data_IF_935231592926
#
_entry.id   IF_935231592926
#
_cell.length_a   1.000
_cell.length_b   1.000
_cell.length_c   1.000
_cell.angle_alpha   90.00
_cell.angle_beta   90.00
_cell.angle_gamma   90.00
#
_symmetry.space_group_name_H-M   'P 1'
#
loop_
_entity.id
_entity.type
_entity.pdbx_description
1 polymer ?
#
# COMPACT_ATOMS: atom_id res chain seq x y z
N UNK A 1 -35.34 59.21 10.08
CA UNK A 1 -34.66 58.34 9.29
C UNK A 1 -33.44 57.96 9.17
N UNK A 2 -32.37 57.94 10.52
CA UNK A 2 -31.31 57.36 10.58
C UNK A 2 -31.23 55.95 10.85
N UNK A 3 -32.30 55.48 11.32
CA UNK A 3 -32.32 53.81 11.62
C UNK A 3 -32.53 52.94 10.57
N UNK A 4 -33.21 53.34 9.27
CA UNK A 4 -33.16 52.72 7.57
C UNK A 4 -32.11 52.69 7.00
N UNK A 5 -31.15 53.40 7.38
CA UNK A 5 -29.45 53.28 6.52
C UNK A 5 -28.99 51.95 7.61
N UNK A 6 -29.18 51.68 8.61
CA UNK A 6 -28.44 50.99 9.54
C UNK A 6 -28.67 49.25 9.02
N UNK A 7 -30.29 49.10 8.75
CA UNK A 7 -30.63 48.47 8.64
C UNK A 7 -30.08 47.57 6.82
N UNK A 8 -30.10 48.43 6.18
CA UNK A 8 -29.89 47.76 4.73
C UNK A 8 -28.15 47.57 4.70
N UNK A 9 -27.37 48.15 5.71
CA UNK A 9 -25.82 47.74 5.88
C UNK A 9 -25.26 45.99 6.74
N UNK A 10 -26.55 45.83 7.61
CA UNK A 10 -26.26 44.68 8.59
C UNK A 10 -27.28 43.65 7.46
N UNK A 11 -28.27 44.21 6.32
CA UNK A 11 -28.24 42.91 5.37
C UNK A 11 -27.45 42.23 4.81
N UNK A 12 -26.90 43.65 4.30
CA UNK A 12 -26.16 43.58 3.05
C UNK A 12 -24.72 42.40 3.21
N UNK A 13 -24.15 42.73 4.48
CA UNK A 13 -22.96 42.38 5.77
C UNK A 13 -23.30 40.68 5.64
N UNK A 14 -24.57 40.79 6.11
CA UNK A 14 -25.35 39.18 6.38
C UNK A 14 -25.67 38.24 5.22
N UNK A 15 -25.68 38.97 3.99
CA UNK A 15 -25.59 38.87 2.69
C UNK A 15 -23.96 37.87 1.89
N UNK A 16 -23.21 39.21 2.28
CA UNK A 16 -21.93 38.83 1.95
C UNK A 16 -21.36 37.35 2.69
N UNK A 17 -21.38 37.50 3.94
CA UNK A 17 -20.97 36.37 4.93
C UNK A 17 -21.65 35.22 4.72
N UNK A 18 -22.90 35.27 4.23
CA UNK A 18 -23.77 33.84 3.77
C UNK A 18 -23.21 33.50 2.88
N UNK A 19 -22.63 33.82 1.74
CA UNK A 19 -22.41 33.97 0.36
C UNK A 19 -20.86 33.00 0.68
N UNK A 20 -20.09 33.85 1.45
CA UNK A 20 -19.34 33.30 1.59
C UNK A 20 -18.70 32.03 2.27
N UNK A 21 -19.66 31.72 3.37
CA UNK A 21 -19.49 30.19 3.84
C UNK A 21 -20.08 29.81 2.83
N UNK A 22 -20.88 29.71 2.19
CA UNK A 22 -21.57 28.71 1.09
C UNK A 22 -20.56 28.60 0.05
N UNK A 23 -19.44 29.11 -0.12
CA UNK A 23 -18.14 29.22 -1.51
C UNK A 23 -17.20 28.48 -0.66
N UNK A 24 -17.40 28.42 0.44
CA UNK A 24 -16.54 27.72 1.35
C UNK A 24 -16.71 25.90 1.29
N UNK A 25 -17.82 26.20 1.65
CA UNK A 25 -18.24 24.59 1.88
C UNK A 25 -18.30 23.72 0.20
N UNK A 26 -18.47 24.46 -0.50
CA UNK A 26 -18.40 23.89 -2.48
C UNK A 26 -16.71 23.43 -2.36
N UNK A 27 -15.74 24.43 -2.01
CA UNK A 27 -14.31 24.11 -2.53
C UNK A 27 -13.78 23.37 -1.49
N UNK A 28 -14.53 22.28 -0.19
CA UNK A 28 -14.21 22.06 0.26
C UNK A 28 -13.21 20.48 -0.95
N UNK A 29 -11.82 20.24 -0.60
CA UNK A 29 -11.74 18.81 -1.63
C UNK A 29 -12.68 17.90 -1.15
N UNK A 30 -13.16 17.32 -2.20
CA UNK A 30 -13.73 15.74 -2.18
C UNK A 30 -13.06 15.12 -1.74
N UNK A 31 -13.05 14.76 -0.07
CA UNK A 31 -11.91 14.09 0.31
C UNK A 31 -13.05 12.46 0.42
N UNK A 32 -12.75 12.12 -0.80
CA UNK A 32 -13.19 10.72 -1.40
C UNK A 32 -12.43 9.64 -1.09
N UNK A 33 -11.49 9.51 0.21
CA UNK A 33 -11.25 8.86 0.57
C UNK A 33 -12.25 7.43 0.66
N UNK A 34 -11.70 6.52 0.01
CA UNK A 34 -12.42 4.87 0.19
C UNK A 34 -12.26 4.91 1.55
N UNK A 35 -13.65 5.54 2.38
CA UNK A 35 -13.94 5.29 4.31
C UNK A 35 -14.35 3.91 4.64
N UNK A 36 -14.36 2.83 3.50
CA UNK A 36 -14.99 1.80 4.00
C UNK A 36 -13.38 0.89 3.64
N UNK A 37 -13.10 0.29 4.96
CA UNK A 37 -11.66 -0.73 5.17
C UNK A 37 -11.14 -1.66 4.30
N UNK A 38 -12.53 -2.15 3.43
CA UNK A 38 -12.48 -3.14 2.41
C UNK A 38 -13.14 -3.08 1.28
N UNK A 39 -13.18 -1.66 0.57
CA UNK A 39 -13.75 -1.21 -0.56
C UNK A 39 -12.50 -0.88 -1.32
N UNK A 40 -12.16 -1.97 -2.17
CA UNK A 40 -10.95 -2.28 -2.92
C UNK A 40 -10.64 -1.13 -4.06
N UNK A 41 -12.71 -0.89 -4.21
CA UNK A 41 -12.70 0.02 -5.66
C UNK A 41 -11.96 1.71 -5.73
N UNK A 42 -11.31 2.37 -4.82
CA UNK A 42 -10.14 3.10 -4.95
C UNK A 42 -8.76 2.31 -5.10
N UNK A 43 -8.67 1.09 -5.04
CA UNK A 43 -7.37 0.22 -4.84
C UNK A 43 -6.41 0.78 -6.72
N UNK A 44 -5.05 1.00 -6.13
CA UNK A 44 -4.05 1.05 -7.52
C UNK A 44 -3.89 -0.06 -7.63
N UNK A 45 -3.35 -0.56 -9.27
CA UNK A 45 -2.87 -1.52 -9.95
C UNK A 45 -1.25 -1.16 -9.86
N UNK A 46 -0.60 -2.55 -9.12
CA UNK A 46 1.06 -2.56 -9.85
C UNK A 46 0.94 -3.96 -10.74
N UNK A 47 1.96 -3.46 -11.71
CA UNK A 47 1.82 -4.40 -12.85
C UNK A 47 3.20 -4.72 -13.13
N UNK A 48 3.74 -5.59 -13.60
CA UNK A 48 5.44 -5.40 -13.73
C UNK A 48 5.31 -7.15 -14.47
N UNK A 49 4.95 -6.93 -15.93
CA UNK A 49 5.11 -7.86 -16.84
C UNK A 49 6.24 -8.51 -17.18
N UNK A 50 7.62 -7.82 -16.95
CA UNK A 50 8.68 -8.80 -17.05
C UNK A 50 8.80 -9.50 -16.09
N UNK A 51 8.49 -9.49 -14.97
CA UNK A 51 8.97 -10.52 -13.99
C UNK A 51 6.99 -10.59 -13.55
N UNK A 52 6.48 -10.83 -14.33
CA UNK A 52 5.18 -11.78 -14.05
C UNK A 52 4.13 -11.45 -13.06
N UNK A 53 4.46 -10.28 -12.46
CA UNK A 53 3.40 -10.12 -11.04
C UNK A 53 2.55 -8.81 -11.30
N UNK A 54 1.87 -9.21 -10.32
CA UNK A 54 0.57 -8.11 -10.28
C UNK A 54 -0.02 -8.12 -8.91
N UNK A 55 -0.21 -6.77 -8.28
CA UNK A 55 -1.28 -6.85 -7.44
C UNK A 55 -1.90 -5.49 -7.00
N UNK A 56 -2.99 -5.71 -6.37
CA UNK A 56 -3.35 -3.85 -5.94
C UNK A 56 -2.98 -3.35 -4.62
N UNK A 57 -3.19 -2.21 -4.33
CA UNK A 57 -2.88 -1.79 -3.12
C UNK A 57 -3.38 -0.30 -2.64
N UNK A 58 -4.01 0.03 -1.90
CA UNK A 58 -4.81 1.09 -1.53
C UNK A 58 -4.20 2.42 -1.98
N UNK A 59 -5.42 3.38 -2.44
CA UNK A 59 -4.44 4.42 -3.15
C UNK A 59 -3.62 5.60 -1.74
N UNK A 60 -4.29 5.26 -0.93
CA UNK A 60 -3.22 6.50 0.17
C UNK A 60 -2.03 5.90 0.29
N UNK A 61 -1.42 4.72 -0.21
CA UNK A 61 -0.35 4.51 -0.42
C UNK A 61 0.46 5.02 -1.51
N UNK A 62 -0.07 6.00 -2.60
CA UNK A 62 1.12 7.19 -3.00
C UNK A 62 0.69 8.31 -2.23
N UNK A 63 0.14 8.61 -1.22
CA UNK A 63 0.11 9.81 -0.59
C UNK A 63 1.43 10.01 0.31
N UNK A 64 2.66 10.77 -0.45
CA UNK A 64 3.74 10.89 0.40
C UNK A 64 3.74 11.80 1.42
N UNK A 65 2.63 11.90 2.07
CA UNK A 65 2.72 12.85 3.67
C UNK A 65 2.75 11.48 4.46
N UNK A 66 2.05 10.24 4.04
CA UNK A 66 1.98 9.76 5.45
C UNK A 66 2.65 8.56 4.80
N UNK A 67 2.94 7.81 3.57
CA UNK A 67 3.54 6.52 3.36
C UNK A 67 4.54 7.34 2.06
N UNK A 68 5.49 6.38 2.23
CA UNK A 68 6.75 6.45 0.71
C UNK A 68 6.68 4.99 0.43
N UNK A 69 6.18 5.50 -1.04
CA UNK A 69 6.03 4.20 -2.07
C UNK A 69 7.60 4.29 -2.68
N UNK A 70 8.54 3.21 -2.83
CA UNK A 70 9.39 2.79 -3.51
C UNK A 70 9.54 1.91 -4.86
N UNK A 71 10.28 1.94 -5.69
CA UNK A 71 10.54 0.69 -6.82
C UNK A 71 11.93 1.36 -6.74
N UNK A 72 12.36 0.24 -6.92
CA UNK A 72 14.01 -0.60 -6.86
C UNK A 72 13.95 -1.52 -8.14
N UNK A 73 14.85 -1.18 -9.23
CA UNK A 73 14.94 -2.23 -10.86
C UNK A 73 15.97 -2.95 -10.36
N UNK A 74 17.21 -2.55 -9.78
CA UNK A 74 18.46 -2.85 -9.96
C UNK A 74 19.49 -2.90 -8.44
N UNK A 75 20.07 -4.26 -7.91
CA UNK A 75 20.15 -3.84 -6.79
C UNK A 75 21.31 -4.94 -6.26
N UNK A 76 21.39 -5.55 -5.01
CA UNK A 76 22.36 -6.20 -4.51
C UNK A 76 22.17 -7.98 -4.82
N UNK A 77 22.82 -8.79 -5.13
CA UNK A 77 22.49 -10.01 -5.82
C UNK A 77 21.72 -10.22 -6.64
N UNK A 78 22.00 -9.58 -7.85
CA UNK A 78 21.13 -9.67 -9.11
C UNK A 78 19.53 -8.88 -8.34
N UNK A 79 19.08 -7.98 -7.82
CA UNK A 79 17.61 -7.71 -7.43
C UNK A 79 17.02 -7.03 -8.79
N UNK A 80 16.05 -7.54 -8.91
CA UNK A 80 15.68 -7.54 -10.06
C UNK A 80 14.33 -6.72 -10.44
N UNK A 81 13.90 -6.56 -9.52
CA UNK A 81 12.74 -5.20 -9.07
C UNK A 81 12.34 -5.31 -7.23
N UNK A 82 12.32 -4.03 -6.59
CA UNK A 82 11.39 -4.26 -5.62
C UNK A 82 10.48 -3.30 -5.67
N UNK A 83 9.17 -3.33 -5.14
CA UNK A 83 8.50 -2.66 -4.67
C UNK A 83 7.88 -2.51 -3.50
N UNK A 84 7.77 -1.48 -2.64
CA UNK A 84 7.40 -1.33 -1.36
C UNK A 84 6.68 -0.50 -0.92
N UNK A 85 5.66 -0.09 0.34
CA UNK A 85 5.29 1.02 0.67
C UNK A 85 5.93 0.83 2.36
N UNK A 86 6.45 2.00 3.04
CA UNK A 86 6.57 2.46 4.40
C UNK A 86 6.10 3.28 4.80
N UNK A 87 5.15 3.13 6.12
CA UNK A 87 4.81 4.47 7.18
C UNK A 87 5.88 4.57 8.15
N UNK A 88 6.02 5.76 7.94
CA UNK A 88 7.11 6.39 8.94
C UNK A 88 8.34 5.46 8.48
N UNK A 89 8.93 4.65 9.59
CA UNK A 89 10.43 3.73 9.51
C UNK A 89 9.82 2.51 9.06
N UNK A 90 8.58 1.69 9.02
CA UNK A 90 7.96 0.69 9.44
C UNK A 90 7.41 0.15 7.78
N UNK A 91 7.95 -0.86 7.41
CA UNK A 91 7.55 -1.53 5.64
C UNK A 91 6.63 -2.45 6.24
N UNK A 92 5.07 -1.71 5.78
CA UNK A 92 4.09 -2.36 5.40
C UNK A 92 3.81 -3.13 4.67
N UNK A 93 4.98 -3.45 3.27
CA UNK A 93 4.12 -4.25 2.05
C UNK A 93 5.69 -4.00 1.81
N UNK A 94 6.37 -5.52 1.07
CA UNK A 94 6.89 -5.15 -0.21
C UNK A 94 7.28 -6.63 -0.36
N UNK A 95 7.62 -6.25 -2.16
CA UNK A 95 7.95 -7.66 -2.80
C UNK A 95 9.11 -7.63 -3.42
N UNK A 96 10.14 -8.60 -3.21
CA UNK A 96 11.46 -8.23 -4.01
C UNK A 96 11.92 -9.68 -5.12
N UNK A 97 12.05 -9.25 -6.07
CA UNK A 97 12.35 -10.32 -7.26
C UNK A 97 13.96 -10.44 -7.56
N UNK A 98 14.06 -11.46 -7.01
CA UNK A 98 15.37 -12.03 -7.77
C UNK A 98 15.51 -13.43 -8.93
N UNK A 99 16.73 -13.43 -9.79
CA UNK A 99 16.47 -14.69 -10.17
C UNK A 99 16.49 -16.05 -9.38
N UNK A 100 16.17 -17.20 -9.60
CA UNK A 100 15.96 -18.34 -9.07
C UNK A 100 17.72 -19.15 -8.82
N UNK A 101 18.42 -19.12 -9.93
CA UNK A 101 19.70 -19.04 -9.91
C UNK A 101 20.60 -18.66 -8.27
N UNK A 102 20.09 -17.47 -8.15
CA UNK A 102 20.32 -16.66 -6.86
C UNK A 102 19.63 -17.16 -5.18
N UNK A 103 19.34 -18.01 -5.66
CA UNK A 103 18.14 -17.78 -4.48
C UNK A 103 18.86 -18.81 -3.16
N UNK A 104 20.30 -19.36 -2.94
CA UNK A 104 20.89 -19.93 -2.11
C UNK A 104 21.84 -18.45 -1.32
N UNK A 105 22.00 -17.69 -2.45
CA UNK A 105 22.95 -16.53 -1.85
C UNK A 105 22.18 -15.44 -1.35
N UNK A 106 21.11 -15.26 -1.71
CA UNK A 106 20.11 -14.32 -1.22
C UNK A 106 19.30 -14.78 -0.34
N UNK A 107 18.98 -16.40 0.33
CA UNK A 107 18.91 -16.47 1.40
C UNK A 107 19.83 -16.47 2.72
N UNK A 108 21.41 -16.59 2.21
CA UNK A 108 22.20 -16.68 3.12
C UNK A 108 22.75 -14.88 3.63
N UNK A 109 22.59 -14.16 2.52
CA UNK A 109 22.33 -12.47 2.45
C UNK A 109 21.77 -12.11 3.54
N UNK A 110 20.08 -12.43 3.52
CA UNK A 110 19.50 -11.94 4.38
C UNK A 110 19.20 -12.88 5.20
N UNK A 111 19.95 -14.07 5.67
CA UNK A 111 19.69 -14.60 6.65
C UNK A 111 18.17 -15.51 6.85
N UNK A 112 17.72 -15.67 5.92
CA UNK A 112 15.90 -16.32 5.89
C UNK A 112 16.46 -17.71 6.23
N UNK A 113 15.17 -17.81 6.91
CA UNK A 113 15.02 -19.16 7.37
C UNK A 113 13.36 -19.45 7.06
N UNK A 114 13.37 -20.30 6.02
CA UNK A 114 11.84 -20.48 5.16
C UNK A 114 11.71 -21.99 5.78
N UNK A 115 10.38 -21.69 5.98
CA UNK A 115 9.81 -23.13 6.47
C UNK A 115 9.99 -24.48 5.31
N UNK A 116 10.07 -25.49 6.27
CA UNK A 116 10.13 -26.86 5.24
C UNK A 116 9.08 -26.93 4.62
N UNK A 117 8.28 -26.85 5.30
CA UNK A 117 6.15 -26.64 4.49
C UNK A 117 5.64 -25.55 3.88
N UNK A 118 5.37 -25.93 2.75
CA UNK A 118 4.63 -24.99 1.88
C UNK A 118 3.08 -24.57 2.62
N UNK A 119 3.34 -23.55 2.29
CA UNK A 119 2.06 -22.53 2.99
C UNK A 119 1.43 -22.21 1.67
N UNK A 120 -0.02 -22.47 1.52
CA UNK A 120 -0.59 -21.44 0.65
C UNK A 120 -1.75 -20.13 0.65
N UNK A 121 -0.78 -19.19 0.42
CA UNK A 121 -1.07 -17.47 0.63
C UNK A 121 -2.76 -17.50 -0.50
N UNK A 122 -2.83 -17.86 -1.50
CA UNK A 122 -4.03 -17.79 -1.75
C UNK A 122 -4.67 -18.94 -3.03
N UNK A 123 -5.64 -18.99 -3.22
CA UNK A 123 -5.68 -20.27 -4.20
C UNK A 123 -4.89 -20.60 -5.45
N UNK A 124 -4.14 -20.01 -5.98
CA UNK A 124 -2.97 -19.77 -6.59
C UNK A 124 -1.67 -19.69 -6.22
N UNK A 125 -1.48 -19.36 -5.26
CA UNK A 125 0.15 -19.12 -5.18
C UNK A 125 0.19 -19.81 -3.96
N UNK A 126 1.13 -20.46 -3.97
CA UNK A 126 1.52 -20.87 -2.67
C UNK A 126 3.71 -20.90 -2.07
N UNK A 127 4.10 -20.59 -1.27
CA UNK A 127 5.45 -20.35 -1.04
C UNK A 127 5.89 -20.66 0.97
N UNK A 128 6.95 -20.65 1.09
CA UNK A 128 7.59 -21.14 2.32
C UNK A 128 7.66 -19.67 3.57
N UNK A 129 6.94 -19.80 4.53
CA UNK A 129 7.05 -18.81 5.42
C UNK A 129 8.34 -18.54 5.61
N UNK A 130 8.40 -17.84 5.43
CA UNK A 130 10.21 -16.90 6.26
C UNK A 130 10.11 -16.25 7.77
N UNK A 131 10.73 -17.47 8.55
CA UNK A 131 10.35 -17.53 9.91
C UNK A 131 10.71 -16.60 10.67
N UNK A 132 11.83 -15.76 10.59
CA UNK A 132 12.45 -14.31 10.92
C UNK A 132 12.20 -13.08 10.60
N UNK A 133 11.15 -12.74 9.52
CA UNK A 133 11.36 -12.21 8.85
C UNK A 133 9.97 -11.70 8.60
N UNK A 134 8.69 -12.43 8.66
CA UNK A 134 7.23 -12.31 8.49
C UNK A 134 6.97 -11.96 7.51
N UNK A 135 7.15 -12.77 6.28
CA UNK A 135 7.36 -12.87 5.03
C UNK A 135 7.15 -14.31 4.51
N UNK A 136 7.19 -13.91 3.19
CA UNK A 136 6.98 -15.72 2.09
C UNK A 136 8.31 -15.55 1.13
N UNK A 137 8.97 -16.97 1.09
CA UNK A 137 9.56 -16.82 -0.05
C UNK A 137 8.78 -17.68 -1.08
N UNK A 138 8.95 -17.05 -2.34
CA UNK A 138 7.78 -18.07 -3.52
C UNK A 138 8.62 -18.38 -4.79
N UNK A 139 9.10 -19.40 -5.02
CA UNK A 139 9.65 -20.10 -6.16
C UNK A 139 9.23 -19.81 -7.45
N UNK A 140 8.83 -19.29 -8.42
CA UNK A 140 8.23 -19.52 -9.45
C UNK A 140 8.55 -18.96 -10.50
N UNK A 141 8.98 -20.03 -11.62
CA UNK A 141 9.83 -20.56 -12.97
C UNK A 141 10.96 -19.88 -12.86
N UNK A 142 11.61 -18.80 -13.23
CA UNK A 142 12.91 -18.24 -13.13
C UNK A 142 13.39 -17.17 -12.23
N UNK A 143 12.13 -17.25 -11.36
CA UNK A 143 12.74 -16.08 -10.34
C UNK A 143 12.14 -16.42 -8.73
N UNK A 144 12.68 -16.14 -7.75
CA UNK A 144 11.91 -15.87 -6.47
C UNK A 144 11.68 -14.76 -6.26
N UNK A 145 10.46 -14.86 -5.46
CA UNK A 145 9.77 -13.29 -4.89
C UNK A 145 10.09 -13.55 -3.18
N UNK A 146 10.40 -12.57 -2.53
CA UNK A 146 10.74 -12.77 -1.49
C UNK A 146 9.26 -11.32 -1.15
N UNK A 147 8.44 -11.68 0.03
CA UNK A 147 7.29 -10.98 0.04
C UNK A 147 7.55 -10.51 1.62
N UNK A 148 7.75 -9.56 1.80
CA UNK A 148 7.86 -8.97 3.35
C UNK A 148 6.29 -8.37 3.84
N UNK A 149 6.44 -8.24 5.29
CA UNK A 149 5.30 -7.13 5.97
C UNK A 149 5.39 -7.07 7.48
N UNK A 150 5.62 -6.22 7.96
CA UNK A 150 5.71 -6.16 9.37
C UNK A 150 4.74 -6.31 10.53
N UNK A 151 3.50 -6.60 9.25
CA UNK A 151 2.27 -6.92 9.94
C UNK A 151 1.60 -8.33 9.69
N UNK A 152 2.37 -9.50 8.79
CA UNK A 152 1.73 -10.60 8.82
C UNK A 152 2.02 -11.44 10.14
N UNK A 153 2.41 -11.04 11.06
CA UNK A 153 2.56 -11.32 12.51
C UNK A 153 1.78 -11.03 13.59
N UNK A 154 1.24 -9.74 13.07
CA UNK A 154 0.57 -9.22 14.30
C UNK A 154 -0.88 -9.43 14.39
N UNK A 155 -0.77 -10.16 15.93
CA UNK A 155 -1.84 -10.55 16.08
C UNK A 155 -3.44 -9.58 16.63
N UNK A 156 -2.69 -8.11 16.29
CA UNK A 156 -4.03 -7.19 16.26
C UNK A 156 -4.32 -6.96 15.34
N UNK A 157 -5.41 -6.99 14.67
CA UNK A 157 -5.24 -6.43 12.92
C UNK A 157 -5.49 -5.07 13.07
N UNK A 158 -4.31 -4.33 12.90
CA UNK A 158 -5.10 -2.83 12.51
C UNK A 158 -5.34 -2.70 11.22
N UNK A 159 -5.24 -1.25 10.64
CA UNK A 159 -6.04 -1.29 9.32
C UNK A 159 -4.95 -1.55 8.17
N UNK A 160 -3.51 -1.07 8.23
CA UNK A 160 -2.59 -1.70 7.50
C UNK A 160 -2.26 -3.13 7.72
N UNK A 161 -2.67 -3.36 8.73
CA UNK A 161 -2.09 -5.28 8.84
C UNK A 161 -3.36 -6.23 8.17
N UNK A 162 -4.18 -5.53 7.78
CA UNK A 162 -5.79 -6.06 7.04
C UNK A 162 -5.54 -5.64 5.58
N UNK A 163 -4.84 -4.53 5.30
CA UNK A 163 -4.66 -4.44 3.89
C UNK A 163 -3.39 -4.89 3.34
N UNK A 164 -2.15 -5.23 3.95
CA UNK A 164 -1.53 -6.07 3.53
C UNK A 164 -1.55 -7.44 3.40
N UNK A 165 -2.26 -8.19 3.83
CA UNK A 165 -3.31 -9.31 3.89
C UNK A 165 -4.29 -9.29 2.70
N UNK A 166 -4.96 -8.47 2.30
CA UNK A 166 -5.55 -7.97 1.05
C UNK A 166 -5.01 -7.90 -0.24
N UNK A 167 -3.70 -7.03 -0.03
CA UNK A 167 -2.24 -6.95 -0.82
C UNK A 167 -2.15 -8.46 -1.37
N UNK A 168 -1.60 -9.43 -0.58
CA UNK A 168 -1.76 -11.00 -0.62
C UNK A 168 -2.67 -11.92 -1.20
N UNK A 169 -3.91 -11.05 -0.60
CA UNK A 169 -4.78 -12.33 -1.41
C UNK A 169 -4.73 -11.49 -2.65
N UNK A 170 -4.78 -10.61 -3.61
CA UNK A 170 -4.96 -10.03 -4.36
C UNK A 170 -3.59 -10.09 -4.99
N UNK A 171 -2.65 -10.98 -5.09
CA UNK A 171 -1.36 -11.05 -5.46
C UNK A 171 -1.43 -12.35 -6.91
N UNK A 172 -0.60 -11.83 -7.99
CA UNK A 172 -0.75 -12.74 -8.54
C UNK A 172 0.69 -12.89 -9.32
N UNK A 173 1.43 -14.17 -9.30
CA UNK A 173 2.46 -14.37 -9.70
C UNK A 173 1.99 -15.57 -11.49
N UNK A 174 2.12 -14.48 -12.42
CA UNK A 174 2.37 -15.50 -13.56
C UNK A 174 3.34 -15.95 -14.67
#
# INVERSE_FOLDING_TARGET
MKNFSLIVIIIGLAIILFFSAMVWKINQPSNNYCSDQLDTGCWKTFKNELYGLEFKYPEKYADSKNYNLWLINEGVLNLKTEWGVNKNQETIFSISVYEKSERQKVIDHFNLKPSKKKVFLNENLSGYSILNDFGYLIDKDNYIYIIRSSFIAAKHLNDDAQESRQIINNLKIF
#
